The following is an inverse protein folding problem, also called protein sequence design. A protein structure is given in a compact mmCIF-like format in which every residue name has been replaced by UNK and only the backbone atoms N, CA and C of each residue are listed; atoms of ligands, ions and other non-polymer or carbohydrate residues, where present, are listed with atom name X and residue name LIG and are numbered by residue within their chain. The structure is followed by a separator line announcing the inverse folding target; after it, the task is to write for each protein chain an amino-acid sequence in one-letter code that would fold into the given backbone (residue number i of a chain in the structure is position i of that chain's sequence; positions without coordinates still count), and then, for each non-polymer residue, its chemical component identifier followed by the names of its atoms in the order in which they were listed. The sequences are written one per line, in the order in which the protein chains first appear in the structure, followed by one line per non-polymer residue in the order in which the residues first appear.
data_IF_559091810502
#
_entry.id   IF_559091810502
#
_cell.length_a   1.000
_cell.length_b   1.000
_cell.length_c   1.000
_cell.angle_alpha   90.00
_cell.angle_beta   90.00
_cell.angle_gamma   90.00
#
_symmetry.space_group_name_H-M   'P 1'
#
loop_
_entity.id
_entity.type
_entity.pdbx_description
1 polymer ?
#
# COMPACT_ATOMS: atom_id res chain seq x y z
N UNK A 1 -61.60 -22.41 -11.33
CA UNK A 1 -60.64 -22.36 -9.70
C UNK A 1 -59.63 -22.54 -10.36
N UNK A 2 -59.16 -20.96 -10.00
CA UNK A 2 -57.65 -21.57 -9.36
C UNK A 2 -57.09 -21.98 -8.56
N UNK A 3 -56.05 -22.73 -9.59
CA UNK A 3 -54.69 -23.41 -8.41
C UNK A 3 -53.46 -22.95 -8.33
N UNK A 4 -52.80 -22.12 -7.62
CA UNK A 4 -51.65 -21.44 -7.44
C UNK A 4 -50.71 -22.33 -7.20
N UNK A 5 -49.65 -22.35 -7.88
CA UNK A 5 -48.11 -22.76 -8.06
C UNK A 5 -47.23 -21.39 -6.98
N UNK A 6 -47.20 -21.83 -5.85
CA UNK A 6 -46.35 -21.29 -4.74
C UNK A 6 -45.20 -21.62 -5.37
N UNK A 7 -44.07 -21.25 -5.74
CA UNK A 7 -42.43 -21.38 -5.82
C UNK A 7 -42.27 -21.10 -5.02
N UNK A 8 -41.53 -21.87 -4.06
CA UNK A 8 -40.76 -21.23 -2.60
C UNK A 8 -39.23 -20.75 -3.08
N UNK A 9 -39.04 -19.69 -3.39
CA UNK A 9 -37.82 -19.61 -2.99
C UNK A 9 -37.24 -19.51 -1.54
N UNK A 10 -36.05 -20.91 -1.70
CA UNK A 10 -35.37 -20.31 -0.30
C UNK A 10 -34.26 -19.73 -0.79
N UNK A 11 -34.49 -18.12 -0.58
CA UNK A 11 -33.42 -17.47 -0.74
C UNK A 11 -32.97 -17.32 0.66
N UNK A 12 -32.28 -18.60 1.07
CA UNK A 12 -31.33 -18.09 2.35
C UNK A 12 -30.22 -17.04 1.67
N UNK A 13 -30.58 -15.86 2.14
CA UNK A 13 -29.98 -14.64 1.94
C UNK A 13 -28.66 -15.13 3.60
N UNK A 14 -27.87 -15.70 3.14
CA UNK A 14 -26.45 -15.40 4.02
C UNK A 14 -26.40 -13.66 4.27
N UNK A 15 -26.76 -13.73 5.67
CA UNK A 15 -26.37 -12.58 6.32
C UNK A 15 -24.90 -13.09 6.57
N UNK A 16 -23.79 -12.61 6.07
CA UNK A 16 -22.44 -12.83 5.90
C UNK A 16 -22.50 -11.40 7.13
N UNK A 17 -22.15 -12.17 8.68
CA UNK A 17 -21.90 -11.68 9.93
C UNK A 17 -20.85 -10.19 9.62
N UNK A 18 -21.19 -9.24 9.49
CA UNK A 18 -20.39 -8.03 10.01
C UNK A 18 -20.38 -7.82 11.10
N UNK A 19 -18.62 -9.03 11.40
CA UNK A 19 -18.33 -8.98 12.58
C UNK A 19 -16.78 -8.70 12.36
N UNK A 20 -16.43 -7.35 13.03
CA UNK A 20 -15.07 -7.25 13.19
C UNK A 20 -14.01 -8.22 12.90
N UNK A 21 -13.48 -8.74 11.93
CA UNK A 21 -12.96 -9.82 11.68
C UNK A 21 -11.59 -9.64 12.60
N UNK A 22 -10.86 -10.16 13.52
CA UNK A 22 -9.78 -9.96 14.03
C UNK A 22 -8.52 -9.94 13.23
N UNK A 23 -7.84 -9.04 12.82
CA UNK A 23 -6.49 -8.51 12.18
C UNK A 23 -6.24 -9.86 11.98
N UNK A 24 -5.74 -11.24 12.41
CA UNK A 24 -5.13 -12.57 12.51
C UNK A 24 -5.83 -13.49 11.49
N UNK A 25 -7.08 -13.38 11.05
CA UNK A 25 -7.84 -14.10 9.96
C UNK A 25 -7.20 -13.70 8.56
N UNK A 26 -6.83 -12.49 8.03
CA UNK A 26 -6.65 -12.87 7.05
C UNK A 26 -5.52 -13.21 6.28
N UNK A 27 -5.14 -14.29 6.98
CA UNK A 27 -4.41 -15.81 6.16
C UNK A 27 -5.02 -16.93 5.96
N UNK A 28 -6.17 -17.05 5.65
CA UNK A 28 -7.01 -18.39 5.56
C UNK A 28 -6.27 -18.74 4.05
N UNK A 29 -5.93 -20.10 3.72
CA UNK A 29 -5.42 -21.17 2.92
C UNK A 29 -6.03 -20.52 1.13
N UNK A 30 -5.83 -19.73 0.80
CA UNK A 30 -6.69 -19.17 -0.70
C UNK A 30 -5.73 -20.15 -1.95
N UNK A 31 -6.82 -20.65 -2.54
CA UNK A 31 -5.79 -21.00 -4.21
C UNK A 31 -5.67 -19.71 -5.23
N UNK A 32 -5.96 -18.49 -4.95
CA UNK A 32 -5.46 -17.41 -5.64
C UNK A 32 -3.91 -16.92 -5.49
N UNK A 33 -3.41 -15.76 -6.02
CA UNK A 33 -2.45 -15.55 -6.29
C UNK A 33 -2.25 -14.11 -5.48
N UNK A 34 -2.18 -13.59 -4.18
CA UNK A 34 -1.87 -12.24 -3.55
C UNK A 34 -0.46 -12.10 -3.41
N UNK A 35 0.75 -11.49 -3.78
CA UNK A 35 2.02 -10.97 -3.73
C UNK A 35 2.57 -10.39 -3.60
N UNK A 36 3.11 -9.57 -2.96
CA UNK A 36 4.04 -8.65 -2.79
C UNK A 36 5.60 -8.93 -2.53
N UNK A 37 6.42 -8.17 -3.64
CA UNK A 37 7.99 -7.79 -2.96
C UNK A 37 8.36 -6.77 -3.17
N UNK A 38 9.05 -6.32 -1.94
CA UNK A 38 9.20 -4.34 -1.78
C UNK A 38 10.90 -4.95 -1.26
N UNK A 39 11.72 -3.92 -2.19
CA UNK A 39 13.00 -3.20 -1.43
C UNK A 39 12.69 -1.78 -1.50
N UNK A 40 12.51 -0.94 -0.18
CA UNK A 40 12.74 0.18 -0.26
C UNK A 40 13.26 0.86 1.36
N UNK A 41 12.96 1.54 1.99
CA UNK A 41 13.76 2.46 2.71
C UNK A 41 12.54 3.19 3.92
N UNK A 42 12.96 2.19 4.91
CA UNK A 42 12.01 2.74 6.48
C UNK A 42 12.05 4.36 6.47
N UNK A 43 11.01 4.96 6.65
CA UNK A 43 10.42 6.23 6.27
C UNK A 43 10.02 6.04 8.19
N UNK A 44 9.36 5.51 8.97
CA UNK A 44 9.00 5.34 10.07
C UNK A 44 8.88 3.76 11.11
N UNK A 45 9.04 3.45 12.07
CA UNK A 45 8.70 2.16 12.72
C UNK A 45 7.97 2.58 14.03
N UNK A 46 6.63 2.08 14.19
CA UNK A 46 5.53 2.00 15.24
C UNK A 46 5.69 0.59 15.98
N UNK A 47 6.40 0.29 17.25
CA UNK A 47 6.53 -0.97 17.78
C UNK A 47 4.70 -1.16 18.23
N UNK A 48 4.21 -2.04 18.14
CA UNK A 48 2.53 -1.79 19.25
C UNK A 48 2.92 -3.24 19.93
N UNK A 49 3.15 -3.18 21.00
CA UNK A 49 2.87 -4.07 22.19
C UNK A 49 1.87 -3.99 23.10
N UNK A 50 1.20 -5.11 23.02
CA UNK A 50 -0.31 -5.45 24.13
C UNK A 50 -0.44 -6.52 24.50
N UNK A 51 -0.58 -7.14 25.63
CA UNK A 51 -0.92 -8.23 26.11
C UNK A 51 -1.30 -9.60 25.64
N UNK A 52 -1.65 -9.32 24.09
CA UNK A 52 -2.05 -10.42 23.23
C UNK A 52 -1.45 -10.59 21.64
N UNK A 53 -0.94 -9.54 21.42
CA UNK A 53 -0.40 -9.22 19.95
C UNK A 53 1.20 -8.41 20.29
N UNK A 54 1.84 -8.26 20.01
CA UNK A 54 2.94 -7.76 19.52
C UNK A 54 3.45 -8.04 17.81
N UNK A 55 2.90 -6.19 17.49
CA UNK A 55 3.37 -6.20 15.83
C UNK A 55 4.08 -4.72 15.49
N UNK A 56 4.75 -4.73 14.71
CA UNK A 56 5.13 -3.57 13.76
C UNK A 56 4.64 -2.83 12.95
N UNK A 57 4.47 -1.76 13.02
CA UNK A 57 3.62 -0.73 12.02
C UNK A 57 5.19 0.03 10.93
N UNK A 58 5.53 -0.12 9.55
CA UNK A 58 6.54 0.30 8.78
C UNK A 58 6.00 1.20 7.69
N UNK A 59 6.59 2.56 7.82
CA UNK A 59 6.80 3.18 6.45
C UNK A 59 7.38 2.65 5.78
N UNK A 60 7.06 2.37 4.45
CA UNK A 60 8.33 1.90 3.32
C UNK A 60 8.27 2.89 2.36
N UNK A 61 9.03 3.71 1.94
CA UNK A 61 9.17 3.87 0.33
C UNK A 61 10.41 3.62 -0.51
N UNK A 62 9.84 2.93 -1.59
CA UNK A 62 9.75 2.75 -2.94
C UNK A 62 9.88 3.41 -3.82
N UNK A 63 11.69 3.73 -4.63
CA UNK A 63 11.72 4.35 -5.82
C UNK A 63 11.83 3.76 -7.10
N UNK A 64 11.22 4.33 -8.05
CA UNK A 64 10.97 3.76 -9.23
C UNK A 64 11.71 4.81 -10.45
N UNK A 65 12.42 3.97 -11.44
CA UNK A 65 13.21 4.97 -12.34
C UNK A 65 12.72 4.98 -13.61
N UNK A 66 12.04 5.71 -14.66
CA UNK A 66 11.76 5.75 -15.59
C UNK A 66 12.00 6.50 -16.87
N UNK A 67 11.88 6.21 -17.96
CA UNK A 67 12.44 7.24 -19.19
C UNK A 67 11.46 7.66 -19.31
N UNK A 68 11.64 8.82 -20.29
CA UNK A 68 11.07 9.86 -20.82
C UNK A 68 11.53 10.33 -21.64
N UNK A 69 10.73 11.58 -22.67
CA UNK A 69 11.16 11.92 -23.97
C UNK A 69 12.54 13.02 -23.71
N UNK A 70 13.08 13.27 -22.85
CA UNK A 70 13.89 13.95 -22.00
C UNK A 70 15.05 13.81 -21.05
N UNK A 71 15.29 12.25 -20.99
CA UNK A 71 15.70 11.56 -20.02
C UNK A 71 15.49 10.43 -19.03
N UNK A 72 15.87 10.41 -17.93
CA UNK A 72 15.27 9.65 -16.40
C UNK A 72 14.53 10.65 -15.81
N UNK A 73 13.21 9.74 -15.34
CA UNK A 73 12.43 10.66 -13.94
C UNK A 73 12.62 9.77 -13.01
N UNK A 74 12.01 10.11 -11.88
CA UNK A 74 11.70 9.09 -10.95
C UNK A 74 10.36 9.26 -10.18
N UNK A 75 9.69 8.00 -9.64
CA UNK A 75 8.57 8.62 -9.06
C UNK A 75 9.11 7.58 -7.29
N UNK A 76 8.18 8.15 -6.66
CA UNK A 76 7.93 7.50 -5.05
C UNK A 76 7.15 6.59 -4.84
N UNK A 77 6.68 5.54 -4.17
CA UNK A 77 5.33 5.01 -3.82
C UNK A 77 5.89 5.15 -2.09
N UNK A 78 4.53 5.03 -1.27
CA UNK A 78 5.06 5.11 -0.02
C UNK A 78 3.66 3.65 0.21
N UNK A 79 4.52 3.11 1.30
CA UNK A 79 3.74 2.17 2.17
C UNK A 79 3.44 1.62 3.69
N UNK A 80 2.49 1.82 3.39
CA UNK A 80 2.25 1.00 4.65
C UNK A 80 2.63 -0.90 5.21
N UNK A 81 3.45 -1.09 5.63
CA UNK A 81 3.70 -2.75 5.90
C UNK A 81 3.66 -2.97 7.46
N UNK A 82 2.60 -3.96 7.75
CA UNK A 82 2.24 -4.47 9.27
C UNK A 82 3.41 -5.79 9.44
N UNK A 83 4.38 -5.79 10.15
CA UNK A 83 5.20 -7.27 10.88
C UNK A 83 4.17 -7.86 12.22
N UNK A 84 3.83 -9.28 11.66
CA UNK A 84 3.34 -9.72 13.02
C UNK A 84 4.26 -11.05 13.90
N UNK A 85 3.99 -11.23 14.95
CA UNK A 85 4.75 -12.30 15.43
C UNK A 85 5.95 -11.88 15.72
N UNK A 86 6.53 -12.38 17.07
CA UNK A 86 7.28 -12.05 17.86
C UNK A 86 8.94 -12.53 16.85
N UNK A 87 9.28 -13.30 16.12
CA UNK A 87 9.95 -13.65 15.12
C UNK A 87 10.47 -12.82 14.08
N UNK A 88 9.61 -12.56 13.58
CA UNK A 88 10.00 -11.57 12.84
C UNK A 88 9.77 -9.74 12.97
N UNK A 89 9.17 -9.61 14.59
CA UNK A 89 9.26 -8.36 14.84
C UNK A 89 10.83 -8.16 16.03
N UNK A 90 11.22 -8.55 16.23
CA UNK A 90 12.43 -9.16 16.59
C UNK A 90 13.57 -8.95 15.16
N UNK A 91 13.62 -9.21 14.28
CA UNK A 91 14.27 -8.97 13.23
C UNK A 91 14.05 -7.51 12.86
N UNK A 92 13.41 -6.89 13.11
CA UNK A 92 13.19 -5.34 12.07
C UNK A 92 12.86 -4.50 13.37
N UNK A 93 12.99 -4.24 14.49
CA UNK A 93 12.47 -3.61 15.60
C UNK A 93 13.43 -2.82 16.08
N UNK A 94 14.72 -2.83 15.06
CA UNK A 94 16.32 -1.89 15.41
C UNK A 94 15.88 -1.12 14.13
N UNK A 95 15.05 -1.25 13.35
CA UNK A 95 15.45 -0.38 12.00
C UNK A 95 14.63 1.18 12.24
N UNK A 96 15.48 2.00 11.95
CA UNK A 96 15.44 3.38 12.13
C UNK A 96 15.36 4.01 10.60
N UNK A 97 14.86 5.41 10.51
CA UNK A 97 14.64 5.38 9.38
C UNK A 97 16.01 5.95 8.37
N UNK A 98 15.60 5.86 7.43
CA UNK A 98 16.50 5.58 6.21
C UNK A 98 17.14 4.26 6.01
N UNK A 99 17.22 2.84 7.09
CA UNK A 99 16.73 1.63 7.28
C UNK A 99 16.81 0.96 5.45
N UNK A 100 17.24 0.04 4.63
CA UNK A 100 16.69 -0.75 3.78
C UNK A 100 15.94 -1.82 4.43
N UNK A 101 14.77 -2.27 4.02
CA UNK A 101 14.47 -3.30 3.79
C UNK A 101 13.54 -4.36 3.04
N UNK A 102 13.63 -5.50 2.53
CA UNK A 102 13.11 -6.41 2.12
C UNK A 102 12.05 -6.47 2.54
N UNK A 103 11.04 -7.27 2.01
CA UNK A 103 9.54 -7.06 2.43
C UNK A 103 8.77 -8.32 1.17
N UNK A 104 8.22 -9.44 1.98
CA UNK A 104 7.59 -10.18 0.86
C UNK A 104 5.97 -10.21 2.12
N UNK A 105 5.00 -10.43 1.08
CA UNK A 105 3.36 -10.16 2.17
C UNK A 105 2.88 -10.21 1.04
N UNK A 106 1.61 -10.35 1.48
CA UNK A 106 0.28 -9.97 0.87
C UNK A 106 -0.07 -8.65 0.99
N UNK A 107 -1.16 -8.20 -0.02
CA UNK A 107 -1.75 -6.50 -0.16
C UNK A 107 -3.37 -7.32 0.53
N UNK A 108 -3.09 -6.29 1.45
CA UNK A 108 -4.23 -6.26 2.17
C UNK A 108 -5.25 -4.56 2.25
N UNK A 109 -6.63 -4.59 2.72
CA UNK A 109 -7.40 -3.33 3.04
C UNK A 109 -8.47 -3.23 3.80
N UNK A 110 -8.27 -2.68 4.70
CA UNK A 110 -9.17 -2.29 5.91
C UNK A 110 -9.79 -1.26 5.81
N UNK A 111 -10.88 -1.02 6.17
CA UNK A 111 -12.12 0.22 6.61
C UNK A 111 -11.06 0.77 7.87
N UNK A 112 -10.89 2.10 7.97
CA UNK A 112 -9.95 2.78 8.99
C UNK A 112 -11.34 3.26 9.33
N UNK A 113 -10.59 3.67 10.73
CA UNK A 113 -11.80 4.53 11.79
C UNK A 113 -12.44 5.73 11.17
N UNK A 114 -12.02 6.52 9.90
CA UNK A 114 -12.18 7.43 9.06
C UNK A 114 -12.90 6.88 8.32
N UNK A 115 -13.44 6.07 7.94
CA UNK A 115 -14.49 5.25 6.92
C UNK A 115 -13.76 5.18 5.88
N UNK A 116 -12.53 5.22 5.40
CA UNK A 116 -11.88 5.16 4.26
C UNK A 116 -11.29 3.79 4.21
N UNK A 117 -10.97 3.58 3.09
CA UNK A 117 -10.17 2.01 2.66
C UNK A 117 -8.45 2.35 2.90
N UNK A 118 -8.29 1.60 3.93
CA UNK A 118 -6.71 2.01 3.69
C UNK A 118 -5.84 0.82 2.82
N UNK A 119 -5.10 0.58 2.31
CA UNK A 119 -4.44 -0.28 1.97
C UNK A 119 -2.92 -0.42 2.77
N UNK A 120 -2.67 -2.05 3.03
CA UNK A 120 -1.64 -2.12 3.75
C UNK A 120 -0.88 -3.18 3.19
N UNK A 121 0.55 -4.08 3.66
CA UNK A 121 1.08 -5.27 3.43
C UNK A 121 1.70 -5.46 4.42
N UNK A 122 0.32 -7.11 4.65
CA UNK A 122 0.96 -7.49 5.75
C UNK A 122 2.15 -8.53 5.41
N UNK A 123 3.36 -8.64 5.73
CA UNK A 123 4.21 -8.76 5.76
C UNK A 123 4.64 -10.76 6.45
N UNK A 124 4.94 -11.43 5.31
CA UNK A 124 5.08 -12.86 5.72
C UNK A 124 6.75 -12.95 5.53
N UNK A 125 7.71 -12.39 5.05
CA UNK A 125 9.17 -12.43 5.34
C UNK A 125 9.44 -11.01 5.48
N UNK A 126 10.38 -10.38 6.36
CA UNK A 126 11.51 -9.52 6.37
C UNK A 126 12.63 -9.79 6.19
N UNK A 127 13.70 -8.81 5.73
CA UNK A 127 14.89 -8.75 6.13
C UNK A 127 15.69 -7.37 5.85
N UNK A 128 16.33 -7.27 6.76
CA UNK A 128 16.98 -6.08 7.07
C UNK A 128 18.22 -5.96 5.47
N UNK A 129 18.35 -4.88 4.94
CA UNK A 129 19.20 -5.05 3.83
C UNK A 129 20.45 -4.25 4.19
N UNK A 130 21.14 -4.45 4.63
CA UNK A 130 22.65 -3.88 4.88
C UNK A 130 23.80 -4.26 3.52
N UNK A 131 23.81 -2.82 2.81
CA UNK A 131 24.76 -2.86 1.94
C UNK A 131 26.08 -3.24 2.51
N UNK A 132 26.99 -4.59 1.47
CA UNK A 132 28.23 -4.37 2.05
C UNK A 132 29.26 -3.21 1.41
N UNK A 133 29.76 -3.01 3.00
CA UNK A 133 30.41 -1.32 2.28
C UNK A 133 31.54 -1.72 1.18
N UNK A 134 31.40 -1.11 0.26
CA UNK A 134 32.35 -0.77 -0.52
C UNK A 134 33.59 0.12 -0.06
N UNK A 135 34.34 -0.32 0.64
CA UNK A 135 34.97 0.16 1.94
C UNK A 135 36.70 -0.58 0.54
N UNK A 136 36.81 -0.69 -0.69
CA UNK A 136 37.52 -0.51 -1.63
C UNK A 136 38.27 1.07 -1.96
N UNK A 137 39.07 1.34 -0.97
CA UNK A 137 39.97 2.33 -1.57
C UNK A 137 40.64 2.52 -2.71
N UNK A 138 39.19 3.72 -3.96
CA UNK A 138 40.09 4.09 -4.74
C UNK A 138 40.54 5.79 -4.28
N UNK A 139 41.34 6.22 -3.63
CA UNK A 139 41.80 7.67 -4.00
C UNK A 139 41.95 7.63 -5.46
N UNK A 140 40.47 8.66 -5.72
CA UNK A 140 40.62 9.63 -6.66
C UNK A 140 40.40 11.23 -6.55
N UNK A 141 40.85 11.45 -6.74
CA UNK A 141 40.76 13.26 -5.98
C UNK A 141 39.50 14.07 -6.24
N UNK A 142 39.51 14.88 -5.22
CA UNK A 142 38.73 16.62 -5.33
C UNK A 142 37.76 16.55 -6.31
N UNK A 143 36.93 16.60 -6.90
CA UNK A 143 35.65 17.62 -6.97
C UNK A 143 34.95 17.77 -6.42
N UNK A 144 34.85 19.10 -5.86
CA UNK A 144 34.02 19.79 -4.93
C UNK A 144 32.86 20.37 -5.70
N UNK A 145 31.61 20.12 -5.14
CA UNK A 145 30.49 20.92 -5.04
C UNK A 145 29.29 21.36 -3.94
N UNK A 146 29.38 21.81 -3.22
CA UNK A 146 28.32 22.01 -2.12
C UNK A 146 26.77 22.45 -2.84
N UNK A 147 25.91 21.85 -2.30
CA UNK A 147 24.64 22.44 -2.57
C UNK A 147 23.88 21.80 -1.53
N UNK A 148 23.84 22.21 -0.15
CA UNK A 148 23.03 22.00 1.12
C UNK A 148 21.37 22.71 0.39
N UNK A 149 20.11 22.18 0.77
CA UNK A 149 19.24 22.60 0.43
C UNK A 149 18.00 21.75 1.79
N UNK A 150 18.34 22.18 3.09
CA UNK A 150 17.60 21.87 3.69
C UNK A 150 15.92 22.33 4.14
N UNK A 151 14.68 21.52 4.44
CA UNK A 151 14.08 22.12 4.77
C UNK A 151 12.89 22.79 3.75
N UNK A 152 11.47 22.93 3.80
CA UNK A 152 10.51 22.44 4.85
C UNK A 152 9.19 22.27 3.78
N UNK A 153 7.97 21.81 4.20
CA UNK A 153 6.95 21.81 3.96
C UNK A 153 6.40 22.37 2.49
N UNK A 154 6.02 21.31 1.73
CA UNK A 154 4.77 21.97 0.80
C UNK A 154 3.75 20.74 0.56
N UNK A 155 2.73 20.37 1.31
CA UNK A 155 1.04 19.94 1.26
C UNK A 155 0.69 20.51 -0.36
N UNK A 156 0.95 19.58 -1.36
CA UNK A 156 -0.26 19.57 -2.55
C UNK A 156 -1.06 18.48 -2.89
N UNK A 157 -2.17 18.07 -2.30
CA UNK A 157 -3.39 17.57 -3.20
C UNK A 157 -3.04 17.81 -4.69
N UNK A 158 -2.46 16.98 -5.41
CA UNK A 158 -2.67 16.77 -6.54
C UNK A 158 -3.86 15.85 -7.10
N UNK A 159 -5.26 16.68 -6.82
CA UNK A 159 -6.19 16.06 -8.25
C UNK A 159 -6.51 16.56 -9.10
N UNK A 160 -5.87 16.28 -10.08
CA UNK A 160 -6.44 17.23 -11.44
C UNK A 160 -6.85 15.55 -12.44
N UNK A 161 -7.83 15.72 -12.47
CA UNK A 161 -8.51 15.63 -14.70
C UNK A 161 -9.84 16.31 -14.35
N UNK A 162 -9.22 17.67 -15.34
CA UNK A 162 -10.67 17.81 -16.12
C UNK A 162 -11.12 17.07 -17.09
N UNK A 163 -12.29 16.85 -17.17
CA UNK A 163 -13.20 16.53 -18.67
C UNK A 163 -13.80 17.64 -19.22
N UNK A 164 -13.20 18.46 -19.40
CA UNK A 164 -14.56 19.46 -20.51
C UNK A 164 -14.99 18.76 -21.45
N UNK A 165 -16.39 18.84 -21.30
CA UNK A 165 -17.04 17.88 -22.08
C UNK A 165 -18.39 19.04 -22.57
N UNK A 166 -18.54 19.97 -23.18
CA UNK A 166 -19.20 20.72 -23.46
C UNK A 166 -20.17 19.86 -24.53
N UNK A 167 -21.84 19.16 -23.79
CA UNK A 167 -22.58 18.84 -24.60
C UNK A 167 -23.75 20.09 -25.31
N UNK A 168 -23.65 20.31 -26.61
CA UNK A 168 -24.24 21.16 -27.17
C UNK A 168 -25.43 20.74 -26.89
N UNK A 169 -26.62 21.44 -26.83
CA UNK A 169 -28.35 20.59 -26.72
C UNK A 169 -28.76 21.05 -27.96
N UNK A 170 -29.12 20.20 -28.49
CA UNK A 170 -29.78 19.32 -29.72
C UNK A 170 -31.04 18.89 -29.37
N UNK A 171 -32.25 19.52 -29.60
CA UNK A 171 -33.69 19.05 -29.32
C UNK A 171 -33.85 18.24 -30.22
N UNK A 172 -34.32 17.07 -29.48
CA UNK A 172 -35.01 16.01 -30.64
C UNK A 172 -36.18 16.16 -31.15
N UNK A 173 -36.68 15.89 -32.44
CA UNK A 173 -37.94 16.24 -33.15
C UNK A 173 -38.29 14.89 -32.87
N UNK A 174 -39.58 15.34 -32.88
CA UNK A 174 -41.09 14.38 -32.46
C UNK A 174 -41.26 14.35 -33.65
N UNK A 175 -41.44 12.81 -34.65
CA UNK A 175 -42.22 12.32 -35.35
C UNK A 175 -43.22 11.59 -35.16
N UNK A 176 -44.53 12.26 -34.92
CA UNK A 176 -45.63 11.27 -35.04
C UNK A 176 -46.34 10.40 -36.28
N UNK A 177 -46.24 9.20 -36.16
CA UNK A 177 -47.54 8.59 -37.09
C UNK A 177 -48.39 8.10 -36.22
#
# INVERSE_FOLDING_TARGET
MAWSTKVSSNFTRMVKTLGRMPYRQINTPSDDINQIVLLGRVNYLHLNENSNNVYVSIGLTTKNTYMTSNGYSSTYAYHNVYVFGQPLVDRVKHLTKGDRLCVTGLLSSYLGDDGQWKFCITANTVSPYVAESTDNVVNDEESTEQVEVEGDEMFVNYIHDKADNKDSDVEPTVNKT
#
